data_IF_863340674007
#
_entry.id   IF_863340674007
#
_cell.length_a   1.000
_cell.length_b   1.000
_cell.length_c   1.000
_cell.angle_alpha   90.00
_cell.angle_beta   90.00
_cell.angle_gamma   90.00
#
_symmetry.space_group_name_H-M   'P 1'
#
loop_
_entity.id
_entity.type
_entity.pdbx_description
1 polymer ?
#
# COMPACT_ATOMS: atom_id res chain seq x y z
N UNK A 1 -29.17 2.11 3.31
CA UNK A 1 -28.82 2.99 3.16
C UNK A 1 -27.65 4.41 3.98
N UNK A 2 -26.50 4.63 3.62
CA UNK A 2 -25.69 5.23 4.32
C UNK A 2 -25.63 6.70 4.73
N UNK A 3 -25.46 7.08 5.35
CA UNK A 3 -24.80 8.82 5.45
C UNK A 3 -23.27 8.98 5.52
N UNK A 4 -22.70 9.20 3.96
CA UNK A 4 -21.47 9.38 4.38
C UNK A 4 -21.19 11.03 4.39
N UNK A 5 -20.31 11.66 5.25
CA UNK A 5 -19.91 12.95 5.35
C UNK A 5 -18.74 13.39 4.10
N UNK A 6 -18.03 12.14 3.72
CA UNK A 6 -17.10 12.70 2.54
C UNK A 6 -16.75 10.90 1.49
N UNK A 7 -16.30 11.38 0.64
CA UNK A 7 -16.03 9.59 -0.23
C UNK A 7 -15.26 8.90 0.96
N UNK A 8 -13.92 9.42 1.27
CA UNK A 8 -12.80 8.74 2.02
C UNK A 8 -13.10 8.29 3.22
N UNK A 9 -14.53 8.66 3.95
CA UNK A 9 -15.48 8.14 5.14
C UNK A 9 -15.93 6.48 4.38
N UNK A 10 -16.50 7.00 3.32
CA UNK A 10 -17.74 5.70 2.22
C UNK A 10 -16.11 4.66 2.54
N UNK A 11 -15.25 4.81 1.86
CA UNK A 11 -14.30 3.82 1.49
C UNK A 11 -13.76 3.22 2.87
N UNK A 12 -13.12 4.37 3.70
CA UNK A 12 -13.11 3.34 5.10
C UNK A 12 -14.15 2.09 5.63
N UNK A 13 -15.24 2.90 5.66
CA UNK A 13 -16.63 2.11 6.27
C UNK A 13 -16.60 0.43 5.33
N UNK A 14 -16.19 0.69 3.61
CA UNK A 14 -16.83 -0.38 3.25
C UNK A 14 -15.22 -1.46 3.32
N UNK A 15 -13.95 -1.03 3.86
CA UNK A 15 -12.63 -1.58 4.20
C UNK A 15 -12.98 -2.54 5.27
N UNK A 16 -14.03 -1.60 6.65
CA UNK A 16 -13.84 -2.00 7.85
C UNK A 16 -15.38 -3.10 8.11
N UNK A 17 -16.11 -3.02 6.68
CA UNK A 17 -16.99 -3.83 6.70
C UNK A 17 -17.01 -5.55 6.33
N UNK A 18 -16.47 -5.96 6.62
CA UNK A 18 -15.77 -7.37 6.08
C UNK A 18 -17.24 -7.70 5.56
N UNK A 19 -16.94 -8.85 4.35
CA UNK A 19 -18.19 -9.61 4.24
C UNK A 19 -18.56 -10.77 5.05
N UNK A 20 -19.32 -11.34 4.59
CA UNK A 20 -20.27 -12.45 5.80
C UNK A 20 -19.01 -13.56 6.17
N UNK A 21 -18.31 -13.92 5.03
CA UNK A 21 -17.03 -14.85 4.98
C UNK A 21 -15.73 -14.83 6.16
N UNK A 22 -15.68 -13.21 6.53
CA UNK A 22 -14.59 -12.14 7.22
C UNK A 22 -13.80 -11.95 6.03
N UNK A 23 -13.65 -11.62 5.24
CA UNK A 23 -12.85 -11.61 3.66
C UNK A 23 -13.31 -9.71 3.95
N UNK A 24 -12.12 -9.07 4.27
CA UNK A 24 -12.00 -7.48 3.79
C UNK A 24 -11.91 -6.89 2.77
N UNK A 25 -10.91 -7.52 1.75
CA UNK A 25 -10.62 -7.07 0.79
C UNK A 25 -11.92 -6.84 0.04
N UNK A 26 -12.17 -5.62 -0.76
CA UNK A 26 -12.89 -5.37 -1.84
C UNK A 26 -12.61 -4.07 -2.58
N UNK A 27 -12.79 -4.19 -3.93
CA UNK A 27 -13.00 -3.03 -4.56
C UNK A 27 -14.05 -2.84 -5.31
N UNK A 28 -14.84 -1.82 -5.11
CA UNK A 28 -16.15 -1.96 -5.57
C UNK A 28 -15.89 -0.80 -7.29
N UNK A 29 -17.02 -1.13 -7.81
CA UNK A 29 -16.98 -0.41 -9.08
C UNK A 29 -18.09 0.94 -8.56
N UNK A 30 -18.23 2.41 -8.72
CA UNK A 30 -19.30 2.97 -8.28
C UNK A 30 -20.09 3.96 -9.39
N UNK A 31 -21.30 3.75 -8.86
CA UNK A 31 -22.12 4.24 -10.14
C UNK A 31 -23.29 5.17 -9.25
N UNK A 32 -23.78 6.36 -10.13
CA UNK A 32 -24.82 7.32 -10.02
C UNK A 32 -26.09 6.56 -9.29
N UNK A 33 -26.32 7.02 -7.98
CA UNK A 33 -27.97 6.26 -7.46
C UNK A 33 -28.86 7.20 -7.18
N UNK A 34 -29.91 7.02 -7.64
CA UNK A 34 -31.13 7.64 -7.41
C UNK A 34 -31.76 6.92 -5.59
N UNK A 35 -32.12 7.67 -4.69
CA UNK A 35 -32.23 7.35 -3.58
C UNK A 35 -33.90 7.51 -3.03
N UNK A 36 -34.54 7.00 -2.65
CA UNK A 36 -36.07 7.75 -2.16
C UNK A 36 -35.94 9.20 -1.63
N UNK A 37 -37.21 9.83 -1.97
CA UNK A 37 -37.21 11.04 -2.36
C UNK A 37 -36.75 12.28 -3.22
N UNK A 38 -35.89 11.05 -4.34
CA UNK A 38 -35.22 12.41 -5.21
C UNK A 38 -33.66 12.71 -4.87
N UNK A 39 -33.40 12.25 -3.79
CA UNK A 39 -31.92 12.22 -3.54
C UNK A 39 -30.56 11.44 -4.38
N UNK A 40 -29.70 12.60 -4.54
CA UNK A 40 -28.71 11.75 -5.25
C UNK A 40 -27.79 10.85 -4.31
N UNK A 41 -26.91 9.96 -4.51
CA UNK A 41 -26.44 9.00 -3.97
C UNK A 41 -25.29 7.99 -4.70
N UNK A 42 -24.50 7.54 -4.19
CA UNK A 42 -23.75 6.32 -4.97
C UNK A 42 -23.56 4.78 -4.88
N UNK A 43 -23.54 4.44 -5.89
CA UNK A 43 -24.20 2.83 -5.00
C UNK A 43 -22.33 2.45 -5.51
N UNK A 44 -21.79 1.65 -4.89
CA UNK A 44 -20.71 1.30 -4.85
C UNK A 44 -21.24 -0.18 -4.63
N UNK A 45 -20.68 -1.08 -5.64
CA UNK A 45 -20.98 -2.61 -5.58
C UNK A 45 -19.54 -3.39 -6.21
N UNK A 46 -19.64 -4.78 -6.14
CA UNK A 46 -18.57 -5.89 -6.64
C UNK A 46 -19.26 -6.95 -5.82
N UNK A 47 -17.84 -8.10 -6.21
CA UNK A 47 -17.86 -9.64 -5.50
C UNK A 47 -17.05 -9.54 -4.18
N UNK A 48 -17.29 -10.43 -3.29
CA UNK A 48 -16.41 -10.68 -2.16
C UNK A 48 -15.31 -11.48 -3.13
N UNK A 49 -13.85 -11.32 -2.63
CA UNK A 49 -12.82 -12.44 -3.35
C UNK A 49 -13.35 -13.08 -3.24
N UNK A 50 -13.22 -13.46 -1.34
CA UNK A 50 -13.40 -14.86 -0.99
C UNK A 50 -14.29 -15.56 -1.30
N UNK A 51 -14.94 -15.59 -1.20
CA UNK A 51 -16.70 -16.28 -1.51
C UNK A 51 -17.93 -15.80 -3.13
N UNK A 52 -16.99 -14.82 -3.39
CA UNK A 52 -17.79 -14.63 -4.95
C UNK A 52 -19.31 -13.47 -4.37
N UNK A 53 -19.36 -13.37 -2.80
CA UNK A 53 -20.97 -12.72 -3.16
C UNK A 53 -21.11 -11.37 -3.24
N UNK A 54 -21.75 -10.50 -3.67
CA UNK A 54 -21.90 -9.79 -3.98
C UNK A 54 -22.21 -8.88 -2.77
N UNK A 55 -21.42 -7.74 -2.71
CA UNK A 55 -21.47 -6.59 -1.85
C UNK A 55 -21.81 -5.28 -2.46
N UNK A 56 -22.79 -4.60 -1.92
CA UNK A 56 -23.38 -3.66 -2.26
C UNK A 56 -23.86 -2.62 -1.42
N UNK A 57 -22.79 -1.45 -1.54
CA UNK A 57 -23.61 -0.24 -0.56
C UNK A 57 -23.77 1.12 -0.80
N UNK A 58 -25.17 1.72 -0.39
CA UNK A 58 -25.52 2.50 -0.93
C UNK A 58 -25.11 3.83 -0.21
N UNK A 59 -24.40 5.10 -0.33
CA UNK A 59 -24.31 5.82 0.07
C UNK A 59 -24.87 7.43 -0.22
N UNK A 60 -25.63 8.14 1.03
CA UNK A 60 -25.89 9.56 0.69
C UNK A 60 -24.60 10.60 1.26
N UNK A 61 -24.57 11.73 0.27
CA UNK A 61 -23.34 12.73 0.52
C UNK A 61 -24.43 14.44 0.66
N UNK A 62 -23.14 14.72 1.48
CA UNK A 62 -23.93 16.00 1.26
C UNK A 62 -23.68 16.70 -0.09
N UNK A 63 -24.31 18.23 -0.50
CA UNK A 63 -23.52 18.92 -1.53
C UNK A 63 -22.39 19.09 -1.48
N UNK A 64 -21.43 18.65 -2.30
CA UNK A 64 -20.39 19.34 -1.94
C UNK A 64 -18.83 18.49 -1.45
N UNK A 65 -19.43 17.59 -1.15
CA UNK A 65 -18.76 16.76 -0.35
C UNK A 65 -16.99 16.34 -1.00
N UNK A 66 -16.46 16.12 -0.28
CA UNK A 66 -14.46 16.52 -0.37
C UNK A 66 -14.30 15.01 -0.53
N UNK A 67 -13.04 14.47 -1.12
CA UNK A 67 -12.58 12.98 -1.45
C UNK A 67 -11.48 13.53 -1.13
N UNK A 68 -11.28 14.26 -0.27
CA UNK A 68 -9.82 14.45 0.79
C UNK A 68 -9.31 14.06 2.41
N UNK A 69 -10.55 14.52 2.77
CA UNK A 69 -10.63 14.68 4.46
C UNK A 69 -11.88 13.33 4.74
N UNK A 70 -11.30 12.56 5.82
CA UNK A 70 -12.21 11.63 6.19
C UNK A 70 -13.83 12.18 7.26
N UNK A 71 -13.33 13.31 7.56
CA UNK A 71 -15.17 14.25 7.88
C UNK A 71 -14.30 15.78 7.41
N UNK A 72 -16.19 16.83 7.04
CA UNK A 72 -15.81 17.92 7.05
C UNK A 72 -16.80 18.62 8.12
N UNK A 73 -17.59 17.96 9.07
CA UNK A 73 -18.06 18.38 9.83
C UNK A 73 -18.18 18.51 11.26
N UNK A 74 -18.68 19.14 12.06
CA UNK A 74 -18.31 19.37 13.48
C UNK A 74 -18.85 18.24 14.09
N UNK A 75 -20.09 17.52 14.00
CA UNK A 75 -21.22 16.35 14.21
C UNK A 75 -20.21 15.05 13.96
N UNK A 76 -20.04 14.26 14.66
CA UNK A 76 -19.36 12.93 14.54
C UNK A 76 -19.74 12.27 13.48
N UNK A 77 -19.25 11.09 13.23
CA UNK A 77 -19.95 10.18 11.90
C UNK A 77 -21.26 9.24 12.57
N UNK A 78 -21.51 9.25 11.53
CA UNK A 78 -23.11 8.20 11.52
C UNK A 78 -22.72 7.06 11.44
N UNK A 79 -21.72 6.58 10.81
CA UNK A 79 -21.55 5.69 9.75
C UNK A 79 -20.20 4.62 10.71
N UNK A 80 -18.92 4.87 10.93
CA UNK A 80 -17.88 4.47 11.35
C UNK A 80 -17.93 4.87 13.30
N UNK A 81 -18.37 4.08 13.93
CA UNK A 81 -17.84 4.42 15.47
C UNK A 81 -16.79 4.90 16.39
N UNK A 82 -16.36 5.32 16.93
CA UNK A 82 -15.05 6.01 17.45
C UNK A 82 -14.50 4.84 17.73
N UNK A 83 -14.54 3.29 18.29
CA UNK A 83 -13.46 2.37 18.12
C UNK A 83 -13.28 1.85 16.86
N UNK A 84 -13.93 2.02 15.89
CA UNK A 84 -13.14 2.26 14.55
C UNK A 84 -12.35 2.97 13.81
N UNK A 85 -12.51 4.16 14.17
CA UNK A 85 -11.77 5.20 13.66
C UNK A 85 -10.31 5.35 14.62
N UNK A 86 -10.47 5.05 16.00
CA UNK A 86 -9.26 4.90 16.64
C UNK A 86 -8.31 3.59 15.77
N UNK A 87 -9.21 2.76 15.93
CA UNK A 87 -8.14 1.44 14.85
C UNK A 87 -7.74 1.99 13.56
N UNK A 88 -8.62 2.24 12.74
CA UNK A 88 -8.01 3.01 11.25
C UNK A 88 -6.36 4.26 11.50
N UNK A 89 -6.87 4.84 12.56
CA UNK A 89 -5.56 5.75 12.94
C UNK A 89 -4.57 4.98 13.37
N UNK A 90 -4.44 3.94 14.21
CA UNK A 90 -3.83 3.34 14.89
C UNK A 90 -3.00 2.41 13.13
N UNK A 91 -3.75 1.98 12.35
CA UNK A 91 -3.55 1.48 11.07
C UNK A 91 -2.47 2.17 10.05
N UNK A 92 -2.54 3.22 9.95
CA UNK A 92 -2.16 3.87 8.77
C UNK A 92 -0.84 4.39 9.57
N UNK A 93 -0.90 4.73 10.95
CA UNK A 93 -0.05 5.02 12.13
C UNK A 93 1.06 3.97 12.03
N UNK A 94 0.80 2.62 11.91
CA UNK A 94 1.53 1.21 11.37
C UNK A 94 2.75 1.02 10.31
N UNK A 95 2.12 1.90 9.40
CA UNK A 95 2.95 1.80 8.25
C UNK A 95 3.94 3.14 8.49
N UNK A 96 3.93 3.73 9.21
CA UNK A 96 5.27 5.04 9.30
C UNK A 96 6.13 4.68 9.85
N UNK A 97 7.48 5.10 9.91
CA UNK A 97 8.53 4.68 11.31
C UNK A 97 8.21 5.84 12.24
N UNK A 98 8.60 5.23 13.14
CA UNK A 98 8.12 5.44 14.99
C UNK A 98 9.03 7.00 15.19
N UNK A 99 9.76 6.88 14.73
CA UNK A 99 11.03 8.51 14.90
C UNK A 99 10.82 9.11 14.10
N UNK A 100 11.22 10.61 14.21
CA UNK A 100 10.84 11.22 13.31
C UNK A 100 12.88 11.56 12.96
N UNK A 101 13.61 11.22 13.58
CA UNK A 101 15.18 10.46 12.80
C UNK A 101 14.63 9.77 11.52
N UNK A 102 13.90 8.92 11.68
CA UNK A 102 13.87 7.48 10.65
C UNK A 102 13.10 8.54 9.59
N UNK A 103 11.61 8.87 9.95
CA UNK A 103 11.00 9.80 8.82
C UNK A 103 11.19 11.20 7.91
N UNK A 104 12.86 11.75 8.84
CA UNK A 104 13.52 12.49 7.98
C UNK A 104 14.62 11.81 7.14
N UNK A 105 15.10 10.28 7.48
CA UNK A 105 16.03 10.11 6.64
C UNK A 105 15.27 8.71 5.75
N UNK A 106 13.94 8.97 5.33
CA UNK A 106 13.35 8.59 4.12
C UNK A 106 13.56 8.98 2.87
N UNK A 107 13.55 8.33 2.30
CA UNK A 107 13.76 8.96 0.65
C UNK A 107 12.31 9.83 0.24
N UNK A 108 12.41 10.98 -0.50
CA UNK A 108 10.91 11.88 -0.64
C UNK A 108 9.71 11.17 -1.06
N UNK A 109 9.86 9.89 -1.70
CA UNK A 109 8.49 9.02 -2.11
C UNK A 109 8.37 8.51 -0.91
N UNK A 110 8.76 7.88 -0.05
CA UNK A 110 8.18 7.58 1.43
C UNK A 110 8.10 8.51 2.12
N UNK A 111 8.47 9.67 2.23
CA UNK A 111 8.39 11.00 3.12
C UNK A 111 6.86 11.72 2.67
N UNK A 112 6.86 11.36 1.38
CA UNK A 112 4.98 11.82 0.71
C UNK A 112 4.05 10.47 1.06
N UNK A 113 4.59 9.30 1.27
CA UNK A 113 3.67 8.20 1.54
C UNK A 113 3.25 8.33 3.01
N UNK A 114 4.61 8.80 4.09
CA UNK A 114 4.48 8.51 5.49
C UNK A 114 3.78 10.24 5.81
N UNK A 115 4.12 11.36 4.92
CA UNK A 115 2.82 12.20 5.08
C UNK A 115 0.98 11.94 4.96
N UNK A 116 1.44 11.45 3.66
CA UNK A 116 -0.54 10.54 3.23
C UNK A 116 -0.75 10.25 4.54
N UNK A 117 0.15 9.10 4.94
CA UNK A 117 -0.64 8.04 6.54
C UNK A 117 -1.04 8.85 7.33
N UNK A 118 0.20 9.81 8.12
CA UNK A 118 0.58 10.29 8.67
C UNK A 118 -1.13 11.67 9.17
N UNK A 119 -1.50 12.15 7.48
CA UNK A 119 -2.67 12.78 7.24
C UNK A 119 -3.95 12.27 8.02
N UNK A 120 -3.98 10.85 7.50
CA UNK A 120 -4.89 10.04 7.32
C UNK A 120 -5.24 9.60 8.82
N UNK A 121 -4.35 9.39 9.50
CA UNK A 121 -4.20 9.04 10.93
C UNK A 121 -4.74 10.25 11.48
N UNK A 122 -3.92 11.40 11.07
CA UNK A 122 -4.61 12.94 12.25
C UNK A 122 -6.10 12.63 11.83
N UNK A 123 -6.91 12.87 10.41
CA UNK A 123 -8.18 12.63 9.98
C UNK A 123 -8.94 11.83 11.02
N UNK A 124 -8.43 10.57 11.21
CA UNK A 124 -9.32 9.54 11.77
C UNK A 124 -8.84 9.77 12.85
N UNK A 125 -7.91 10.16 13.95
CA UNK A 125 -8.18 10.61 15.69
C UNK A 125 -9.02 12.11 15.83
N UNK A 126 -9.06 13.07 14.92
CA UNK A 126 -10.10 14.17 14.96
C UNK A 126 -11.25 13.35 15.04
N UNK A 127 -11.63 12.33 13.87
CA UNK A 127 -13.48 12.40 13.97
C UNK A 127 -13.17 10.99 15.18
N UNK A 128 -12.51 10.72 15.34
CA UNK A 128 -12.79 9.83 17.16
C UNK A 128 -13.08 10.64 18.28
N UNK A 129 -12.31 12.27 18.05
CA UNK A 129 -12.31 12.97 19.20
C UNK A 129 -13.75 13.46 19.43
N UNK A 130 -14.39 13.37 18.48
CA UNK A 130 -16.04 13.97 18.47
C UNK A 130 -16.82 13.32 18.96
N UNK A 131 -16.84 12.07 19.45
CA UNK A 131 -17.50 11.34 19.99
C UNK A 131 -17.29 11.30 21.54
N UNK A 132 -15.92 11.83 22.36
CA UNK A 132 -15.96 12.26 23.23
C UNK A 132 -16.35 13.54 24.29
N UNK A 133 -17.41 13.26 25.08
CA UNK A 133 -18.12 14.32 25.83
C UNK A 133 -17.11 14.26 26.99
N UNK A 134 -16.49 13.56 28.03
CA UNK A 134 -15.61 13.68 28.98
C UNK A 134 -13.95 13.20 28.89
N UNK A 135 -13.86 12.37 29.50
CA UNK A 135 -12.21 11.98 29.97
C UNK A 135 -11.99 10.43 29.47
N UNK A 136 -13.58 9.13 29.58
CA UNK A 136 -14.16 8.25 28.78
C UNK A 136 -14.65 8.59 28.20
N UNK A 137 -14.69 7.61 27.30
CA UNK A 137 -15.76 8.13 25.79
C UNK A 137 -17.05 7.00 26.07
N UNK A 138 -18.14 7.30 26.16
CA UNK A 138 -19.30 7.00 26.52
C UNK A 138 -20.05 5.68 25.52
N UNK A 139 -20.40 5.01 25.78
CA UNK A 139 -20.65 3.47 25.94
C UNK A 139 -21.66 3.54 24.60
N UNK A 140 -22.64 4.53 24.12
CA UNK A 140 -23.07 5.00 23.35
C UNK A 140 -22.41 5.04 21.79
N UNK A 141 -21.13 5.54 21.96
CA UNK A 141 -19.95 6.03 20.71
C UNK A 141 -19.38 4.73 20.42
N UNK A 142 -20.01 3.52 21.13
CA UNK A 142 -19.16 2.15 20.70
C UNK A 142 -20.54 1.24 20.29
N UNK A 143 -20.58 1.66 19.26
CA UNK A 143 -22.17 0.61 18.74
C UNK A 143 -22.22 -0.95 17.88
N UNK A 144 -20.41 -0.74 17.80
CA UNK A 144 -20.01 -2.06 16.86
C UNK A 144 -19.72 -3.21 17.70
N UNK A 145 -19.90 -4.36 17.70
CA UNK A 145 -19.53 -5.24 18.67
C UNK A 145 -18.19 -5.68 18.89
N UNK A 146 -17.24 -4.77 17.56
CA UNK A 146 -15.95 -4.90 17.36
C UNK A 146 -15.54 -3.90 18.24
N UNK A 147 -15.79 -3.11 18.07
CA UNK A 147 -14.99 -2.00 18.86
C UNK A 147 -15.75 -1.72 20.50
N UNK A 148 -16.61 -2.63 20.91
CA UNK A 148 -17.05 -2.87 22.51
C UNK A 148 -15.87 -3.50 22.75
N UNK A 149 -15.27 -4.79 22.57
CA UNK A 149 -14.55 -5.86 22.28
C UNK A 149 -13.40 -5.27 22.57
N UNK A 150 -13.00 -4.15 21.90
CA UNK A 150 -11.80 -4.12 21.79
C UNK A 150 -11.29 -3.09 23.05
N UNK A 151 -12.48 -2.06 23.50
CA UNK A 151 -12.58 -1.67 24.69
C UNK A 151 -12.54 -2.53 25.81
N UNK A 152 -13.06 -4.05 25.82
CA UNK A 152 -13.09 -4.22 26.90
C UNK A 152 -11.54 -5.44 27.03
N UNK A 153 -10.48 -5.56 25.92
CA UNK A 153 -9.64 -5.65 25.90
C UNK A 153 -8.17 -4.92 26.72
N UNK A 154 -8.65 -3.00 26.31
CA UNK A 154 -7.33 -2.75 26.55
C UNK A 154 -8.44 -1.23 26.46
N UNK A 155 -9.06 -0.53 27.87
CA UNK A 155 -9.30 0.24 27.98
C UNK A 155 -8.96 1.64 28.02
N UNK A 156 -8.20 1.57 28.56
CA UNK A 156 -7.08 3.18 28.28
C UNK A 156 -6.99 3.47 26.96
N UNK A 157 -6.92 2.68 26.13
CA UNK A 157 -7.07 3.50 24.31
C UNK A 157 -8.31 4.43 24.40
N UNK A 158 -9.48 4.03 25.02
CA UNK A 158 -10.54 4.57 24.99
C UNK A 158 -10.94 5.75 26.33
N UNK A 159 -9.78 6.29 26.17
CA UNK A 159 -9.59 7.47 27.50
C UNK A 159 -8.98 8.83 26.07
N UNK A 160 -9.64 9.79 26.95
CA UNK A 160 -9.27 11.02 26.14
C UNK A 160 -7.75 11.63 26.29
N UNK A 161 -7.38 11.17 27.59
CA UNK A 161 -5.78 11.61 27.38
C UNK A 161 -5.03 10.60 26.21
N UNK A 162 -5.37 9.33 26.27
CA UNK A 162 -4.62 8.60 25.11
C UNK A 162 -4.89 9.18 23.87
N UNK A 163 -6.32 9.81 23.31
CA UNK A 163 -6.38 10.21 21.87
C UNK A 163 -4.95 11.51 21.97
N UNK A 164 -5.12 12.45 22.74
CA UNK A 164 -4.43 13.52 23.47
C UNK A 164 -3.23 12.92 22.89
N UNK A 165 -2.44 12.09 24.10
CA UNK A 165 -0.68 11.81 23.78
C UNK A 165 -0.87 11.17 21.90
N UNK A 166 -1.83 10.51 21.18
CA UNK A 166 -1.60 9.83 19.93
C UNK A 166 -1.98 11.06 18.98
N UNK A 167 -2.48 12.46 19.16
CA UNK A 167 -2.60 13.41 18.29
C UNK A 167 -1.02 14.14 18.42
N UNK A 168 -0.70 14.26 19.65
CA UNK A 168 -0.07 14.85 20.06
C UNK A 168 1.71 13.59 19.48
N UNK A 169 1.76 12.82 19.08
CA UNK A 169 2.51 12.03 18.76
C UNK A 169 2.45 12.29 17.09
N UNK A 170 1.67 12.19 16.54
CA UNK A 170 1.06 12.28 15.09
C UNK A 170 1.91 13.85 14.62
N UNK A 171 1.33 14.40 15.46
CA UNK A 171 2.23 16.28 14.82
C UNK A 171 3.22 15.82 15.28
N UNK A 172 4.12 15.37 16.40
CA UNK A 172 5.38 15.51 16.21
C UNK A 172 6.14 14.58 14.94
N UNK A 173 5.40 13.28 14.78
CA UNK A 173 5.83 13.14 13.22
C UNK A 173 5.78 13.68 12.25
N UNK A 174 4.72 14.49 11.98
CA UNK A 174 4.36 15.32 11.14
C UNK A 174 4.98 16.42 11.07
N UNK A 175 6.05 17.07 12.04
CA UNK A 175 6.89 17.87 12.00
C UNK A 175 8.38 17.77 11.71
N UNK A 176 8.62 16.44 11.17
CA UNK A 176 9.80 15.36 10.54
C UNK A 176 9.66 15.97 9.26
N UNK A 177 8.55 15.87 8.50
CA UNK A 177 8.21 16.48 7.45
C UNK A 177 8.80 17.96 6.53
N UNK A 178 9.14 18.17 5.32
CA UNK A 178 9.37 19.35 5.19
C UNK A 178 8.25 20.31 4.93
N UNK A 179 8.58 21.63 5.31
CA UNK A 179 7.69 22.40 5.64
C UNK A 179 6.89 22.72 3.80
N UNK A 180 7.48 22.10 2.58
CA UNK A 180 7.41 22.27 1.25
C UNK A 180 6.39 20.89 1.05
N UNK A 181 6.15 19.95 1.85
CA UNK A 181 5.60 18.92 1.83
C UNK A 181 3.74 19.10 1.60
N UNK A 182 3.38 20.49 2.14
CA UNK A 182 2.20 21.14 1.51
C UNK A 182 1.68 20.66 0.36
N UNK A 183 0.97 19.50 0.06
CA UNK A 183 0.50 19.51 -1.01
C UNK A 183 -0.58 20.37 -1.66
N UNK A 184 0.07 21.15 -2.49
CA UNK A 184 -0.66 22.20 -3.41
C UNK A 184 -1.22 21.58 -4.58
N UNK A 185 -1.14 20.50 -4.86
CA UNK A 185 -1.73 19.67 -5.80
C UNK A 185 -3.42 19.05 -5.66
N UNK A 186 -4.17 18.83 -6.69
CA UNK A 186 -4.90 18.02 -6.15
C UNK A 186 -4.67 16.42 -5.86
N UNK A 187 -5.11 15.89 -4.99
CA UNK A 187 -4.61 14.38 -4.40
C UNK A 187 -5.15 13.34 -5.59
N UNK A 188 -5.45 13.75 -7.13
CA UNK A 188 -6.02 12.69 -7.63
C UNK A 188 -5.74 12.72 -9.10
N UNK A 189 -4.67 12.01 -9.52
CA UNK A 189 -4.00 11.47 -10.52
C UNK A 189 -2.78 10.10 -10.22
N UNK A 190 -1.90 10.07 -9.75
CA UNK A 190 -1.47 9.00 -9.51
C UNK A 190 -1.77 8.06 -8.87
N UNK A 191 -2.21 8.56 -7.45
CA UNK A 191 -2.64 7.05 -6.56
C UNK A 191 -4.04 6.16 -7.44
N UNK A 192 -4.92 7.15 -7.44
CA UNK A 192 -5.84 6.95 -8.78
C UNK A 192 -5.98 6.13 -9.59
N UNK A 193 -4.74 6.69 -10.32
CA UNK A 193 -4.22 5.48 -11.39
C UNK A 193 -4.17 4.48 -11.19
N UNK A 194 -3.09 4.45 -10.27
CA UNK A 194 -1.86 3.12 -9.47
C UNK A 194 -3.56 2.07 -9.45
N UNK A 195 -4.46 2.75 -8.47
CA UNK A 195 -5.45 1.78 -7.91
C UNK A 195 -6.40 1.54 -9.28
N UNK A 196 -6.59 1.96 -10.54
CA UNK A 196 -7.41 1.84 -11.65
C UNK A 196 -6.26 0.57 -11.97
N UNK A 197 -4.93 1.18 -12.45
CA UNK A 197 -4.71 0.10 -13.43
C UNK A 197 -4.50 -1.32 -12.99
N UNK A 198 -4.20 -1.16 -11.34
CA UNK A 198 -4.44 -2.40 -11.06
C UNK A 198 -5.92 -2.81 -10.96
N UNK A 199 -6.86 -2.32 -10.67
CA UNK A 199 -8.48 -2.67 -11.28
C UNK A 199 -8.32 -3.34 -12.95
N UNK A 200 -7.96 -2.56 -13.45
CA UNK A 200 -7.92 -2.99 -14.76
C UNK A 200 -7.46 -4.47 -15.58
N UNK A 201 -6.10 -4.28 -14.93
CA UNK A 201 -5.07 -5.87 -14.71
C UNK A 201 -6.17 -6.64 -14.20
N UNK A 202 -6.14 -6.99 -12.95
CA UNK A 202 -7.21 -7.55 -12.70
C UNK A 202 -8.63 -8.30 -13.25
N UNK A 203 -9.34 -7.24 -13.65
CA UNK A 203 -10.16 -7.56 -14.63
C UNK A 203 -9.95 -8.21 -15.84
N UNK A 204 -9.23 -8.10 -16.62
CA UNK A 204 -8.22 -8.31 -17.94
C UNK A 204 -7.95 -9.82 -17.79
N UNK A 205 -7.03 -10.34 -16.67
CA UNK A 205 -6.94 -11.09 -15.87
C UNK A 205 -7.62 -12.38 -15.79
N UNK A 206 -9.14 -11.59 -14.97
CA UNK A 206 -10.14 -12.43 -14.31
C UNK A 206 -10.39 -12.87 -16.18
N UNK A 207 -10.85 -12.12 -16.74
CA UNK A 207 -11.05 -12.66 -18.42
C UNK A 207 -10.79 -13.13 -19.12
N UNK A 208 -9.31 -13.45 -19.19
CA UNK A 208 -8.42 -14.05 -20.01
C UNK A 208 -8.21 -15.95 -19.76
N UNK A 209 -8.30 -15.83 -17.97
CA UNK A 209 -8.36 -17.47 -17.74
C UNK A 209 -10.06 -17.67 -17.60
N UNK A 210 -10.94 -17.27 -17.90
CA UNK A 210 -12.32 -17.64 -18.34
C UNK A 210 -12.74 -17.89 -16.11
N UNK A 211 -12.53 -17.05 -15.56
CA UNK A 211 -12.18 -16.88 -14.32
C UNK A 211 -14.04 -16.55 -13.64
N UNK A 212 -14.48 -17.14 -12.72
CA UNK A 212 -15.52 -15.78 -11.90
C UNK A 212 -15.02 -14.69 -11.41
N UNK A 213 -14.06 -14.45 -10.70
CA UNK A 213 -13.50 -13.61 -10.06
C UNK A 213 -11.47 -13.65 -9.66
N UNK A 214 -11.19 -12.97 -8.95
CA UNK A 214 -9.72 -13.22 -8.60
C UNK A 214 -9.31 -14.12 -7.64
N UNK A 215 -10.69 -15.02 -7.05
CA UNK A 215 -10.60 -16.00 -6.04
C UNK A 215 -11.02 -17.11 -6.68
N UNK A 216 -11.47 -17.67 -7.37
CA UNK A 216 -11.98 -18.55 -8.26
C UNK A 216 -10.99 -19.53 -8.23
N UNK A 217 -11.75 -20.60 -7.18
CA UNK A 217 -10.61 -21.95 -7.24
C UNK A 217 -10.05 -22.64 -8.22
N UNK A 218 -10.72 -22.48 -9.40
CA UNK A 218 -9.84 -22.81 -10.74
C UNK A 218 -8.58 -21.97 -11.16
N UNK A 219 -8.16 -20.86 -10.29
CA UNK A 219 -7.32 -20.25 -10.76
C UNK A 219 -5.92 -20.95 -10.23
N UNK A 220 -5.04 -21.79 -10.51
CA UNK A 220 -3.70 -22.53 -10.32
C UNK A 220 -3.06 -21.42 -9.58
N UNK A 221 -2.00 -22.04 -8.41
CA UNK A 221 -1.12 -21.13 -7.96
C UNK A 221 -0.23 -20.09 -8.98
N UNK A 222 0.18 -21.02 -10.12
CA UNK A 222 0.77 -20.03 -11.08
C UNK A 222 0.31 -18.93 -12.12
N UNK A 223 -1.18 -19.16 -12.17
CA UNK A 223 -2.07 -18.10 -12.59
C UNK A 223 -2.30 -16.98 -11.63
N UNK A 224 -3.08 -17.49 -10.04
CA UNK A 224 -2.41 -16.32 -9.08
C UNK A 224 -1.15 -15.67 -9.16
N UNK A 225 0.24 -16.32 -9.45
CA UNK A 225 1.35 -15.62 -9.10
C UNK A 225 1.46 -14.77 -10.89
N UNK A 226 1.06 -15.03 -11.72
CA UNK A 226 0.75 -14.55 -13.05
C UNK A 226 0.06 -13.05 -12.98
N UNK A 227 -0.99 -12.78 -11.94
CA UNK A 227 -1.83 -11.91 -11.41
C UNK A 227 -0.73 -11.12 -10.67
N UNK A 228 -0.23 -11.35 -9.31
CA UNK A 228 0.81 -10.79 -8.60
C UNK A 228 1.69 -9.88 -9.64
N UNK A 229 2.64 -10.70 -10.62
CA UNK A 229 3.55 -9.92 -11.37
C UNK A 229 2.69 -8.95 -12.22
N UNK A 230 1.49 -9.13 -13.13
CA UNK A 230 0.83 -8.23 -13.73
C UNK A 230 0.48 -6.87 -13.13
N UNK A 231 0.23 -7.33 -11.55
CA UNK A 231 -0.28 -5.78 -10.69
C UNK A 231 0.67 -5.33 -10.25
N UNK A 232 2.27 -5.94 -10.10
CA UNK A 232 3.39 -5.08 -9.56
C UNK A 232 3.79 -4.35 -11.10
N UNK A 233 3.39 -4.71 -12.44
CA UNK A 233 4.25 -4.31 -13.94
C UNK A 233 3.00 -2.98 -13.89
N UNK A 234 1.90 -2.78 -13.79
CA UNK A 234 1.03 -1.58 -13.79
C UNK A 234 1.10 -0.69 -12.97
N UNK A 235 1.79 -0.94 -11.28
CA UNK A 235 1.75 -0.19 -10.31
C UNK A 235 3.40 0.60 -10.83
N UNK A 236 4.44 0.06 -12.14
CA UNK A 236 5.82 0.78 -12.04
C UNK A 236 6.76 -0.19 -11.10
N UNK A 237 6.69 -1.05 -10.49
CA UNK A 237 7.05 -1.63 -9.55
C UNK A 237 7.81 -2.96 -10.49
N UNK A 238 8.94 -3.03 -10.23
CA UNK A 238 9.71 -4.35 -10.75
C UNK A 238 8.61 -6.07 -10.30
N UNK A 239 8.50 -6.84 -11.34
CA UNK A 239 7.80 -7.97 -11.45
C UNK A 239 8.53 -9.08 -10.37
N UNK A 240 9.63 -9.43 -10.78
CA UNK A 240 10.48 -10.27 -10.11
C UNK A 240 10.42 -9.93 -8.22
N UNK A 241 10.79 -8.66 -8.05
CA UNK A 241 10.81 -8.43 -6.59
C UNK A 241 10.01 -7.25 -5.91
N UNK A 242 9.07 -6.63 -7.04
CA UNK A 242 8.46 -5.81 -6.18
C UNK A 242 8.35 -4.33 -5.43
N UNK A 243 9.86 -3.81 -6.09
CA UNK A 243 10.48 -2.53 -5.93
C UNK A 243 10.03 -1.63 -7.04
N UNK A 244 10.40 -0.31 -6.94
CA UNK A 244 9.79 0.80 -7.30
C UNK A 244 11.09 0.78 -8.25
N UNK A 245 10.54 0.83 -9.55
CA UNK A 245 11.41 1.16 -10.82
C UNK A 245 11.79 2.50 -10.66
N UNK A 246 11.20 3.32 -10.22
CA UNK A 246 11.83 4.76 -9.94
C UNK A 246 13.01 5.42 -9.03
N UNK A 247 13.39 3.94 -8.02
CA UNK A 247 13.85 4.44 -6.96
C UNK A 247 15.70 3.70 -7.33
N UNK A 248 16.48 4.62 -6.89
CA UNK A 248 17.68 4.02 -7.43
C UNK A 248 18.28 2.89 -6.22
N UNK A 249 17.92 3.32 -4.76
CA UNK A 249 18.15 1.80 -3.89
C UNK A 249 17.61 0.88 -4.13
N UNK A 250 16.38 0.59 -4.57
CA UNK A 250 15.79 -0.13 -4.72
C UNK A 250 16.00 -1.19 -6.06
N UNK A 251 16.95 -0.61 -6.78
CA UNK A 251 17.30 -1.27 -8.33
C UNK A 251 19.16 -1.66 -7.19
N UNK A 252 19.31 -1.52 -6.39
CA UNK A 252 20.45 -1.79 -5.96
C UNK A 252 19.80 -3.03 -4.98
N UNK A 253 19.08 -2.89 -4.16
CA UNK A 253 18.43 -4.21 -3.46
C UNK A 253 18.27 -4.85 -4.47
N UNK A 254 17.84 -4.94 -5.54
CA UNK A 254 16.94 -5.87 -6.57
C UNK A 254 18.06 -6.43 -7.05
N UNK A 255 19.53 -5.94 -6.87
CA UNK A 255 20.51 -7.01 -7.59
C UNK A 255 21.31 -7.88 -6.65
N UNK A 256 20.94 -7.44 -5.18
CA UNK A 256 21.09 -8.21 -4.32
C UNK A 256 20.39 -9.52 -3.81
N UNK A 257 18.93 -8.98 -4.12
CA UNK A 257 17.55 -9.97 -4.41
C UNK A 257 18.11 -11.23 -5.58
N UNK A 258 19.08 -10.48 -6.80
CA UNK A 258 19.38 -11.33 -7.78
C UNK A 258 20.38 -12.50 -6.97
N UNK A 259 21.14 -12.14 -6.77
CA UNK A 259 22.31 -12.76 -5.67
C UNK A 259 21.77 -14.27 -5.47
N UNK A 260 21.25 -13.49 -4.25
CA UNK A 260 19.86 -14.46 -3.21
C UNK A 260 19.07 -15.43 -3.98
N UNK A 261 19.07 -15.29 -5.12
CA UNK A 261 17.93 -15.99 -5.67
C UNK A 261 18.57 -16.87 -6.70
N UNK A 262 19.84 -16.74 -6.80
CA UNK A 262 20.60 -17.72 -7.14
C UNK A 262 21.29 -18.75 -6.67
N UNK A 263 21.67 -18.44 -5.00
CA UNK A 263 22.18 -19.04 -4.42
C UNK A 263 21.08 -19.92 -3.64
N UNK A 264 19.97 -19.32 -3.64
CA UNK A 264 18.76 -20.25 -3.16
C UNK A 264 18.68 -21.73 -4.23
N UNK A 265 18.42 -21.11 -5.72
CA UNK A 265 18.22 -21.60 -6.60
C UNK A 265 18.83 -23.16 -6.88
N UNK A 266 20.41 -22.83 -6.59
CA UNK A 266 21.56 -23.54 -7.58
C UNK A 266 22.24 -24.00 -5.95
N UNK A 267 21.67 -23.80 -4.66
CA UNK A 267 22.11 -24.62 -3.60
C UNK A 267 22.97 -25.85 -3.04
N UNK A 268 22.33 -26.99 -4.23
CA UNK A 268 22.25 -28.25 -4.99
C UNK A 268 23.71 -28.52 -6.11
N UNK A 269 23.84 -27.24 -6.84
CA UNK A 269 24.48 -27.23 -7.50
C UNK A 269 25.78 -26.43 -7.54
N UNK A 270 26.55 -25.98 -6.79
CA UNK A 270 27.59 -25.21 -6.92
C UNK A 270 28.53 -24.91 -7.69
N UNK A 271 28.61 -25.73 -8.49
CA UNK A 271 29.26 -25.60 -9.87
C UNK A 271 28.32 -23.88 -10.38
N UNK A 272 27.30 -24.90 -10.76
CA UNK A 272 26.31 -23.68 -11.72
C UNK A 272 25.59 -22.63 -11.25
N UNK A 273 25.80 -22.61 -9.23
CA UNK A 273 25.17 -21.44 -8.92
C UNK A 273 26.84 -20.40 -8.95
N UNK A 274 27.95 -20.54 -8.60
CA UNK A 274 29.10 -19.75 -8.58
C UNK A 274 29.47 -19.62 -10.15
N UNK A 275 28.89 -19.87 -11.40
CA UNK A 275 28.49 -19.92 -12.62
C UNK A 275 28.16 -18.74 -12.76
N UNK A 276 26.81 -19.06 -12.47
CA UNK A 276 25.53 -17.75 -12.98
C UNK A 276 26.25 -16.54 -12.12
N UNK A 277 26.54 -16.59 -10.66
CA UNK A 277 27.22 -15.27 -9.93
C UNK A 277 28.03 -14.38 -10.35
N UNK A 278 29.19 -15.35 -10.63
CA UNK A 278 30.40 -14.76 -11.72
C UNK A 278 29.94 -14.16 -12.55
N UNK A 279 28.98 -14.47 -13.22
CA UNK A 279 28.78 -13.76 -14.74
C UNK A 279 26.98 -12.64 -14.54
N UNK A 280 26.76 -12.15 -13.30
CA UNK A 280 26.34 -11.50 -12.82
C UNK A 280 26.93 -10.17 -12.13
N UNK A 281 28.13 -10.81 -11.14
CA UNK A 281 29.05 -9.87 -10.73
C UNK A 281 30.25 -9.42 -12.17
N UNK A 282 30.26 -10.44 -13.45
CA UNK A 282 30.84 -9.79 -14.63
C UNK A 282 30.25 -8.50 -15.30
N UNK A 283 28.66 -8.26 -15.23
CA UNK A 283 27.92 -7.96 -15.41
C UNK A 283 28.20 -6.07 -14.82
N UNK A 284 28.22 -6.53 -13.50
CA UNK A 284 27.95 -5.33 -12.27
C UNK A 284 29.05 -4.67 -12.59
N UNK A 285 30.88 -5.38 -12.55
CA UNK A 285 31.73 -4.97 -12.85
C UNK A 285 32.15 -4.04 -13.77
N UNK A 286 31.57 -4.58 -15.01
CA UNK A 286 31.51 -3.74 -16.42
C UNK A 286 31.31 -2.62 -16.46
N UNK A 287 29.78 -2.50 -15.87
CA UNK A 287 28.76 -1.63 -15.44
C UNK A 287 29.32 -0.63 -14.64
N UNK A 288 29.95 -0.93 -13.40
CA UNK A 288 30.46 0.13 -12.87
C UNK A 288 32.08 0.30 -13.58
N UNK A 289 32.69 0.48 -14.82
CA UNK A 289 33.56 0.97 -15.22
C UNK A 289 33.37 1.46 -16.31
N UNK A 290 31.96 1.50 -16.83
CA UNK A 290 31.71 2.13 -17.69
C UNK A 290 31.23 3.50 -17.32
N UNK A 291 30.22 3.59 -16.44
CA UNK A 291 29.60 4.60 -15.85
C UNK A 291 30.45 5.48 -14.91
N UNK A 292 31.77 4.55 -14.18
CA UNK A 292 32.21 5.67 -13.28
C UNK A 292 31.57 5.50 -12.13
N UNK A 293 30.30 5.04 -11.63
CA UNK A 293 29.29 4.83 -10.62
C UNK A 293 30.34 4.44 -9.59
N UNK A 294 30.38 5.01 -8.28
CA UNK A 294 30.98 3.83 -7.10
C UNK A 294 30.50 2.54 -6.42
N UNK A 295 31.43 1.52 -6.05
CA UNK A 295 31.07 0.17 -6.51
C UNK A 295 29.99 0.11 -4.57
N UNK A 296 29.42 -1.15 -4.24
CA UNK A 296 28.98 -1.29 -3.04
C UNK A 296 28.87 -2.42 -2.88
N UNK A 297 29.21 -2.91 -1.28
CA UNK A 297 29.26 -4.31 -1.05
C UNK A 297 27.70 -4.72 -1.54
N UNK A 298 27.32 -6.17 -2.28
CA UNK A 298 26.07 -6.56 -1.67
C UNK A 298 25.75 -6.79 -0.60
N UNK A 299 26.35 -7.24 0.29
CA UNK A 299 25.94 -7.31 1.64
C UNK A 299 25.65 -5.59 2.75
N UNK A 300 26.58 -4.70 1.68
CA UNK A 300 25.75 -3.22 2.38
C UNK A 300 24.26 -2.84 2.60
N UNK A 301 23.62 -2.67 3.63
CA UNK A 301 22.71 -1.42 3.18
C UNK A 301 22.68 -0.75 2.22
N UNK A 302 21.90 -1.38 0.99
CA UNK A 302 22.04 0.07 -0.01
C UNK A 302 20.99 1.02 0.55
N UNK A 303 20.04 1.17 1.30
CA UNK A 303 19.46 1.82 1.49
C UNK A 303 20.36 3.36 2.53
N UNK A 304 21.46 2.61 3.34
CA UNK A 304 22.30 3.49 3.87
C UNK A 304 23.30 4.44 3.30
N UNK A 305 23.59 3.75 1.43
CA UNK A 305 24.07 3.97 0.87
C UNK A 305 23.82 5.90 0.64
N UNK A 306 24.73 7.17 0.70
CA UNK A 306 24.56 7.97 0.49
C UNK A 306 23.96 8.54 -0.98
N UNK A 307 22.82 9.32 -1.09
CA UNK A 307 22.52 9.96 -2.53
C UNK A 307 23.24 10.03 -3.88
N UNK A 308 23.96 11.00 -3.15
CA UNK A 308 25.45 11.28 -4.47
C UNK A 308 25.93 9.92 -4.55
N UNK A 309 26.09 8.98 -4.16
CA UNK A 309 26.41 7.48 -4.65
C UNK A 309 25.81 6.65 -4.93
N UNK A 310 24.40 7.26 -5.28
CA UNK A 310 23.74 6.11 -6.07
C UNK A 310 23.34 6.41 -7.37
N UNK A 311 22.84 5.62 -8.10
CA UNK A 311 23.16 5.57 -10.14
C UNK A 311 21.65 5.77 -10.25
N UNK A 312 21.61 6.67 -11.32
CA UNK A 312 20.11 6.52 -11.72
C UNK A 312 19.41 5.49 -11.69
N UNK A 313 18.04 5.75 -11.20
CA UNK A 313 17.29 4.59 -11.25
C UNK A 313 17.31 4.08 -12.52
N UNK A 314 17.38 4.62 -13.77
CA UNK A 314 16.96 3.88 -15.03
C UNK A 314 18.10 3.17 -15.65
N UNK A 315 19.71 3.69 -15.07
CA UNK A 315 20.49 3.17 -15.30
C UNK A 315 20.94 2.09 -14.36
N UNK A 316 20.25 2.02 -12.72
CA UNK A 316 20.38 0.82 -12.06
C UNK A 316 19.79 -0.21 -12.54
N UNK A 317 18.17 -0.27 -12.91
CA UNK A 317 17.50 -1.21 -13.67
C UNK A 317 18.21 -1.58 -14.58
N UNK A 318 18.80 -0.93 -15.56
CA UNK A 318 19.64 -1.40 -16.68
C UNK A 318 20.48 -2.69 -16.29
N UNK A 319 21.52 -2.34 -15.31
CA UNK A 319 21.77 -3.46 -14.53
C UNK A 319 21.62 -4.47 -14.18
N UNK A 320 20.46 -3.89 -13.44
CA UNK A 320 19.62 -5.48 -12.84
C UNK A 320 19.61 -6.19 -13.69
N UNK A 321 18.65 -5.79 -14.81
CA UNK A 321 18.20 -6.41 -16.70
C UNK A 321 19.25 -7.38 -16.96
N UNK A 322 20.26 -6.63 -17.26
CA UNK A 322 21.32 -7.51 -17.72
C UNK A 322 22.29 -8.63 -16.76
N UNK A 323 22.23 -7.94 -15.96
CA UNK A 323 22.71 -9.13 -14.82
C UNK A 323 22.21 -10.58 -14.18
N UNK A 324 20.67 -9.74 -14.58
CA UNK A 324 19.81 -11.21 -14.85
C UNK A 324 19.71 -11.92 -15.91
N UNK A 325 20.17 -11.25 -17.25
CA UNK A 325 20.45 -11.96 -18.77
C UNK A 325 21.20 -13.02 -18.01
N UNK A 326 22.58 -12.43 -17.50
CA UNK A 326 23.88 -12.95 -17.53
C UNK A 326 23.64 -14.40 -16.59
N UNK A 327 22.95 -14.30 -16.03
CA UNK A 327 22.89 -15.35 -14.57
C UNK A 327 21.67 -16.35 -15.14
N UNK A 328 21.39 -16.16 -16.53
CA UNK A 328 20.17 -16.94 -17.07
C UNK A 328 18.90 -16.69 -16.62
N UNK A 329 18.77 -15.83 -16.13
CA UNK A 329 17.06 -15.18 -15.38
C UNK A 329 16.62 -14.28 -16.52
N UNK A 330 15.08 -14.73 -16.90
CA UNK A 330 14.77 -13.14 -17.58
C UNK A 330 14.73 -12.23 -17.38
N UNK A 331 15.19 -11.50 -17.97
CA UNK A 331 15.78 -9.43 -17.64
C UNK A 331 14.69 -9.13 -16.71
N UNK A 332 13.01 -9.15 -17.09
CA UNK A 332 11.97 -8.41 -16.76
C UNK A 332 11.12 -9.41 -15.45
N UNK A 333 10.90 -10.35 -15.43
CA UNK A 333 10.15 -11.56 -14.74
C UNK A 333 10.99 -11.84 -13.71
N UNK A 334 12.70 -11.79 -14.15
CA UNK A 334 13.23 -12.77 -13.10
C UNK A 334 13.24 -14.00 -12.79
N UNK A 335 12.48 -14.83 -14.04
CA UNK A 335 12.39 -16.46 -13.91
C UNK A 335 13.89 -16.70 -14.41
N UNK A 336 14.38 -17.99 -13.69
CA UNK A 336 15.14 -19.16 -14.45
C UNK A 336 14.72 -19.36 -15.60
N UNK A 337 15.42 -19.08 -16.97
CA UNK A 337 15.64 -19.70 -17.71
C UNK A 337 16.03 -21.42 -17.67
N UNK A 338 15.99 -22.44 -18.44
CA UNK A 338 16.56 -23.89 -17.69
C UNK A 338 18.10 -23.51 -18.10
N UNK A 339 18.29 -25.26 -18.15
CA UNK A 339 19.95 -24.96 -17.62
C UNK A 339 20.84 -24.19 -18.78
N UNK A 340 21.60 -23.28 -18.74
CA UNK A 340 22.49 -22.79 -19.36
C UNK A 340 23.10 -23.43 -20.58
N UNK A 341 22.81 -22.90 -21.61
CA UNK A 341 23.24 -23.78 -22.65
C UNK A 341 25.35 -23.60 -22.69
#
# INVERSE_FOLDING_TARGET
MFSAQTYAEAYLFIDLTPCECGETGFTPSAEPATLPGGDTGQRWHGVCPRCGRQRSFVFRFPAGADSREFSNRREPSELIDAGQWLWAAERYLSGVPGGIGEIRALPEEARRTAGMLLGAAESALDEAAKFFDGEDLPDSALWTAWSRRARDAGPDRFRRSWLRDRQSHVHLLMSALPASAGFDGPADAGHLEVVRRRAEVRAMWVARHGLAGLDDDRATPRQRHELVRAERAASGLDVATGFSLLSPPDALAAYNALVWAVEREFARAPADRDRRLAAAAAVRAGWLARTGQPGWDPDEDVYAIPADRLPPAEAGWEMVRSARAAAGMDPYTGDFAGPLP
#
